data_IF_656710517429
#
_entry.id   IF_656710517429
#
_cell.length_a   1.000
_cell.length_b   1.000
_cell.length_c   1.000
_cell.angle_alpha   90.00
_cell.angle_beta   90.00
_cell.angle_gamma   90.00
#
_symmetry.space_group_name_H-M   'P 1'
#
loop_
_entity.id
_entity.type
_entity.pdbx_description
1 polymer ?
#
# COMPACT_ATOMS: atom_id res chain seq x y z
N UNK A 1 7.21 6.08 -1.83
CA UNK A 1 6.97 6.20 -3.27
C UNK A 1 6.97 5.46 -4.07
N UNK A 2 6.82 4.61 -5.07
CA UNK A 2 7.48 4.31 -6.06
C UNK A 2 7.21 4.40 -7.53
N UNK A 3 7.78 4.39 -8.90
CA UNK A 3 7.76 4.57 -9.77
C UNK A 3 6.73 2.99 -9.99
N UNK A 4 5.55 2.31 -10.63
CA UNK A 4 5.88 1.19 -11.33
C UNK A 4 6.12 0.65 -12.64
N UNK A 5 6.58 -0.37 -12.30
CA UNK A 5 7.68 -0.79 -13.73
C UNK A 5 6.47 -2.33 -13.73
N UNK A 6 6.70 -2.63 -15.48
CA UNK A 6 6.19 -3.69 -15.91
C UNK A 6 6.08 -4.60 -15.30
N UNK A 7 6.91 -5.16 -14.44
CA UNK A 7 7.39 -6.14 -13.69
C UNK A 7 6.26 -6.11 -12.34
N UNK A 8 5.65 -5.15 -11.67
CA UNK A 8 4.87 -4.72 -10.74
C UNK A 8 3.30 -4.75 -11.08
N UNK A 9 3.03 -4.87 -12.74
CA UNK A 9 1.35 -5.40 -13.38
C UNK A 9 1.14 -5.98 -14.14
N UNK A 10 2.29 -6.81 -14.59
CA UNK A 10 1.91 -8.15 -15.55
C UNK A 10 1.12 -9.09 -14.82
N UNK A 11 0.21 -9.65 -15.42
CA UNK A 11 -0.60 -10.76 -15.26
C UNK A 11 -0.01 -12.03 -14.56
N UNK A 12 1.01 -12.39 -14.99
CA UNK A 12 1.78 -13.49 -14.62
C UNK A 12 2.57 -13.36 -13.06
N UNK A 13 2.53 -11.74 -13.03
CA UNK A 13 3.64 -11.06 -11.24
C UNK A 13 2.19 -11.06 -10.61
N UNK A 14 2.51 -11.72 -8.98
CA UNK A 14 1.49 -11.08 -7.91
C UNK A 14 2.01 -9.68 -7.02
N UNK A 15 3.00 -9.11 -7.55
CA UNK A 15 3.80 -8.36 -6.36
C UNK A 15 3.92 -7.19 -6.81
N UNK A 16 4.10 -6.24 -5.89
CA UNK A 16 4.85 -5.03 -5.95
C UNK A 16 6.21 -4.63 -5.30
N UNK A 17 7.18 -3.98 -5.25
CA UNK A 17 8.44 -4.13 -4.55
C UNK A 17 9.01 -2.93 -3.87
N UNK A 18 8.74 -2.24 -2.49
CA UNK A 18 9.75 -1.06 -2.09
C UNK A 18 11.02 -1.32 -1.65
N UNK A 19 11.57 -0.37 -1.81
CA UNK A 19 13.64 -0.99 -1.77
C UNK A 19 13.03 -0.42 -0.01
N UNK A 20 14.18 -1.41 0.69
CA UNK A 20 14.15 -2.17 2.14
C UNK A 20 14.54 -0.80 3.17
N UNK A 21 15.25 0.42 2.05
CA UNK A 21 15.32 1.79 3.22
C UNK A 21 14.10 2.83 3.14
N UNK A 22 13.04 2.19 2.43
CA UNK A 22 11.82 2.84 2.58
C UNK A 22 11.52 3.10 4.06
N UNK A 23 10.47 4.25 4.31
CA UNK A 23 9.99 4.85 5.48
C UNK A 23 9.60 3.43 6.47
N UNK A 24 8.92 2.31 5.36
CA UNK A 24 7.57 1.45 5.66
C UNK A 24 8.82 0.47 7.02
N UNK A 25 9.87 0.41 6.99
CA UNK A 25 10.83 0.07 7.75
C UNK A 25 10.91 0.30 9.15
N UNK A 26 10.60 1.29 9.33
CA UNK A 26 10.38 2.27 10.83
C UNK A 26 8.81 1.82 11.75
N UNK A 27 7.99 1.21 11.03
CA UNK A 27 6.70 1.35 11.24
C UNK A 27 7.15 -0.45 11.90
N UNK A 28 7.22 -0.81 11.52
CA UNK A 28 8.12 -2.31 12.06
C UNK A 28 8.27 -2.62 13.61
N UNK A 29 7.06 -3.29 14.42
CA UNK A 29 7.79 -3.83 15.77
C UNK A 29 9.16 -5.00 15.40
N UNK A 30 10.14 -5.25 16.20
CA UNK A 30 11.10 -6.16 16.13
C UNK A 30 10.89 -7.66 15.50
N UNK A 31 9.88 -7.66 16.43
CA UNK A 31 8.54 -9.05 16.00
C UNK A 31 7.99 -9.18 14.95
N UNK A 32 7.67 -8.21 14.19
CA UNK A 32 7.16 -7.78 12.91
C UNK A 32 8.34 -7.98 12.21
N UNK A 33 9.32 -7.30 12.51
CA UNK A 33 10.84 -7.52 11.55
C UNK A 33 11.53 -8.84 11.20
N UNK A 34 11.48 -9.52 12.23
CA UNK A 34 11.66 -10.81 12.23
C UNK A 34 10.83 -11.32 11.26
N UNK A 35 9.33 -11.40 11.06
CA UNK A 35 7.81 -12.25 10.64
C UNK A 35 8.54 -11.85 9.05
N UNK A 36 8.53 -10.68 8.60
CA UNK A 36 8.97 -10.50 7.06
C UNK A 36 9.88 -10.88 6.37
N UNK A 37 11.37 -11.43 7.38
CA UNK A 37 12.39 -12.11 7.08
C UNK A 37 11.90 -13.59 6.47
N UNK A 38 10.54 -14.02 7.30
CA UNK A 38 10.58 -15.53 7.39
C UNK A 38 10.18 -15.72 5.57
N UNK A 39 10.01 -17.58 5.71
CA UNK A 39 9.40 -18.18 4.21
C UNK A 39 7.80 -17.67 3.86
N UNK A 40 7.10 -17.53 5.11
CA UNK A 40 5.53 -17.36 4.60
C UNK A 40 5.33 -16.01 4.84
N UNK A 41 6.40 -14.52 5.23
CA UNK A 41 6.27 -13.55 5.43
C UNK A 41 5.25 -12.89 6.68
N UNK A 42 4.46 -11.97 6.19
CA UNK A 42 3.28 -11.77 7.84
C UNK A 42 2.41 -10.55 6.18
N UNK A 43 1.21 -10.90 6.83
CA UNK A 43 -0.77 -10.59 6.61
C UNK A 43 -0.29 -9.06 7.00
N UNK A 44 -0.82 -8.54 5.68
CA UNK A 44 -1.04 -6.72 5.83
C UNK A 44 -2.44 -6.74 5.25
N UNK A 45 -3.15 -6.09 5.63
CA UNK A 45 -4.50 -5.21 4.68
C UNK A 45 -4.09 -4.00 4.30
N UNK A 46 -4.38 -4.04 2.87
CA UNK A 46 -4.38 -2.38 2.42
C UNK A 46 -5.21 -2.26 1.79
N UNK A 47 -5.04 -0.82 1.56
CA UNK A 47 -6.75 0.12 0.79
C UNK A 47 -6.43 0.71 0.00
N UNK A 48 -7.05 1.06 -0.81
CA UNK A 48 -7.21 2.34 -1.65
C UNK A 48 -7.81 3.51 -1.05
N UNK A 49 -7.87 4.10 -2.24
CA UNK A 49 -8.33 5.58 -1.63
C UNK A 49 -10.28 5.91 -1.72
N UNK A 50 -11.06 4.71 -1.74
CA UNK A 50 -11.91 4.60 -1.52
C UNK A 50 -12.34 3.33 -0.57
N UNK A 51 -11.42 3.05 0.49
CA UNK A 51 -11.32 2.23 1.57
C UNK A 51 -11.36 0.40 1.27
N UNK A 52 -11.68 0.09 -0.08
CA UNK A 52 -11.72 -1.17 -0.46
C UNK A 52 -10.54 -1.52 0.14
N UNK A 53 -10.64 -2.88 0.55
CA UNK A 53 -10.04 -3.41 1.41
C UNK A 53 -8.97 -4.55 0.28
N UNK A 54 -7.44 -4.90 0.43
CA UNK A 54 -6.88 -5.60 -0.49
C UNK A 54 -6.22 -6.73 1.01
N UNK A 55 -6.06 -7.90 0.93
CA UNK A 55 -5.24 -8.87 1.74
C UNK A 55 -4.06 -8.68 0.75
N UNK A 56 -2.67 -8.27 1.40
CA UNK A 56 -1.66 -9.07 0.66
C UNK A 56 -0.71 -9.52 1.98
N UNK A 57 0.53 -10.44 1.34
CA UNK A 57 1.85 -10.66 2.47
C UNK A 57 2.85 -9.91 2.03
N UNK A 58 3.54 -9.19 3.32
CA UNK A 58 4.63 -8.52 3.48
C UNK A 58 5.59 -9.57 3.13
N UNK A 59 7.02 -9.04 2.44
CA UNK A 59 8.20 -10.06 2.78
C UNK A 59 9.19 -9.59 2.73
N UNK A 60 10.64 -9.41 3.17
CA UNK A 60 11.70 -8.82 2.65
C UNK A 60 12.20 -9.76 2.23
N UNK A 61 12.76 -9.62 0.91
CA UNK A 61 13.65 -10.41 0.01
C UNK A 61 14.91 -9.52 0.22
N UNK A 62 15.74 -10.41 0.44
CA UNK A 62 17.58 -10.43 0.35
C UNK A 62 17.93 -8.94 1.02
N UNK A 63 17.01 -8.31 1.87
CA UNK A 63 17.51 -7.11 2.56
C UNK A 63 17.10 -6.22 2.27
N UNK A 64 16.63 -6.31 0.65
CA UNK A 64 16.85 -5.15 0.09
C UNK A 64 15.44 -4.63 -0.61
N UNK A 65 14.66 -5.45 -0.59
CA UNK A 65 13.38 -4.88 -0.95
C UNK A 65 11.92 -5.54 0.01
N UNK A 66 11.12 -4.78 0.44
CA UNK A 66 9.90 -5.15 0.94
C UNK A 66 8.84 -5.55 -0.64
N UNK A 67 8.24 -6.42 -0.14
CA UNK A 67 7.66 -7.24 -1.73
C UNK A 67 6.03 -7.29 -0.91
N UNK A 68 5.25 -6.98 -1.44
CA UNK A 68 3.52 -7.24 -0.96
C UNK A 68 3.28 -8.17 -2.52
N UNK A 69 2.58 -8.97 -1.67
CA UNK A 69 2.64 -10.40 -2.93
C UNK A 69 1.15 -10.45 -2.75
N UNK A 70 0.69 -11.49 -3.41
CA UNK A 70 -0.59 -12.49 -3.40
C UNK A 70 -1.85 -11.70 -4.19
N UNK A 71 -2.81 -12.22 -3.82
CA UNK A 71 -4.25 -12.15 -4.50
C UNK A 71 -4.74 -10.50 -3.84
N UNK A 72 -4.54 -9.74 -3.00
CA UNK A 72 -4.49 -8.25 -3.18
C UNK A 72 -4.46 -7.37 -3.48
N UNK A 73 -2.97 -7.99 -4.12
CA UNK A 73 -1.90 -6.98 -5.60
C UNK A 73 -2.79 -7.50 -6.42
N UNK A 74 -2.86 -8.54 -7.30
CA UNK A 74 -3.69 -8.88 -8.12
C UNK A 74 -4.63 -8.40 -8.18
N UNK A 75 -5.42 -8.12 -7.70
CA UNK A 75 -7.10 -7.80 -7.15
C UNK A 75 -7.02 -6.23 -7.46
N UNK A 76 -6.25 -5.26 -6.77
CA UNK A 76 -5.99 -3.56 -6.58
C UNK A 76 -5.32 -3.21 -8.01
N UNK A 77 -4.49 -4.23 -8.50
CA UNK A 77 -4.29 -3.24 -10.57
C UNK A 77 -5.31 -3.63 -10.98
N UNK A 78 -6.09 -4.81 -11.39
CA UNK A 78 -7.62 -5.00 -12.05
C UNK A 78 -8.77 -3.95 -11.48
N UNK A 79 -8.55 -3.75 -10.10
CA UNK A 79 -9.92 -2.73 -10.14
C UNK A 79 -9.42 -1.46 -10.33
N UNK A 80 -8.08 -0.86 -10.35
CA UNK A 80 -7.27 0.22 -11.02
C UNK A 80 -6.85 -0.18 -12.29
N UNK A 81 -7.41 -1.26 -13.18
CA UNK A 81 -7.04 -1.40 -14.83
C UNK A 81 -5.18 -0.91 -15.08
N UNK A 82 -4.66 -1.34 -14.08
CA UNK A 82 -3.07 -1.47 -14.04
C UNK A 82 -2.50 -3.00 -14.94
N UNK A 83 -3.44 -3.71 -15.16
CA UNK A 83 -3.28 -5.02 -15.12
C UNK A 83 -2.28 -5.03 -16.66
N UNK A 84 -1.72 -5.59 -17.22
CA UNK A 84 -0.82 -5.75 -18.52
C UNK A 84 -0.74 -7.27 -19.06
N UNK A 85 -0.75 -7.72 -20.12
CA UNK A 85 0.13 -8.91 -20.57
C UNK A 85 1.44 -9.45 -19.77
N UNK A 86 2.14 -10.85 -19.90
CA UNK A 86 3.10 -10.55 -19.81
C UNK A 86 3.89 -9.83 -20.80
N UNK A 87 3.82 -10.48 -22.18
CA UNK A 87 4.86 -9.49 -22.93
C UNK A 87 4.96 -7.88 -23.37
N UNK A 88 3.74 -7.73 -22.50
CA UNK A 88 3.68 -6.01 -22.25
C UNK A 88 4.48 -5.15 -21.69
N UNK A 89 4.42 -4.00 -21.77
CA UNK A 89 5.38 -2.74 -21.66
C UNK A 89 3.94 -2.05 -21.04
N UNK A 90 4.19 -1.60 -20.10
CA UNK A 90 3.77 -0.67 -18.91
C UNK A 90 3.77 1.08 -19.71
N UNK A 91 3.40 1.18 -20.52
CA UNK A 91 3.09 2.48 -21.15
C UNK A 91 2.67 3.97 -20.19
N UNK A 92 1.96 3.44 -19.62
CA UNK A 92 1.59 5.38 -18.29
C UNK A 92 2.31 5.20 -17.16
N UNK A 93 2.81 6.29 -16.94
CA UNK A 93 3.43 6.62 -16.28
C UNK A 93 2.74 6.84 -14.59
N UNK A 94 2.94 5.44 -14.17
CA UNK A 94 2.02 5.82 -12.48
C UNK A 94 3.16 5.44 -11.55
N UNK A 95 2.86 5.90 -10.55
CA UNK A 95 3.46 5.83 -9.41
C UNK A 95 2.52 5.95 -8.34
N UNK A 96 3.06 4.68 -7.39
CA UNK A 96 2.17 3.95 -5.87
C UNK A 96 2.83 4.94 -4.75
N UNK A 97 1.95 5.40 -3.91
CA UNK A 97 2.63 6.04 -2.93
C UNK A 97 1.96 5.15 -2.19
N UNK A 98 2.94 4.71 -0.98
CA UNK A 98 2.26 3.75 -0.08
C UNK A 98 2.04 4.63 1.45
N UNK A 99 1.25 4.48 2.15
CA UNK A 99 1.09 4.71 3.73
C UNK A 99 1.18 3.81 4.83
N UNK A 100 1.32 3.91 5.73
CA UNK A 100 1.41 2.88 6.57
C UNK A 100 0.87 3.32 7.81
N UNK A 101 0.18 2.96 8.59
CA UNK A 101 -0.38 2.79 9.91
C UNK A 101 -1.14 1.83 10.92
N UNK A 102 -1.04 2.27 11.97
CA UNK A 102 -1.85 1.51 13.02
C UNK A 102 -2.90 1.41 13.45
N UNK A 103 -3.95 0.26 13.69
CA UNK A 103 -5.25 0.27 13.82
C UNK A 103 -5.57 -0.62 14.95
N UNK A 104 -6.59 -0.51 15.66
CA UNK A 104 -7.13 -1.36 16.77
C UNK A 104 -8.27 -2.43 16.11
N UNK A 105 -9.05 -1.49 15.07
CA UNK A 105 -10.27 -1.73 14.07
C UNK A 105 -9.28 -3.07 13.22
N UNK A 106 -8.08 -3.29 13.11
CA UNK A 106 -7.62 -4.01 12.08
C UNK A 106 -7.22 -5.67 12.56
N UNK A 107 -7.56 -6.34 12.51
CA UNK A 107 -7.52 -7.93 13.07
C UNK A 107 -5.86 -8.22 13.04
N UNK A 108 -5.40 -8.72 14.41
CA UNK A 108 -4.24 -9.19 14.31
C UNK A 108 -3.93 -9.94 13.04
N UNK A 109 -2.84 -10.31 12.48
CA UNK A 109 -2.29 -11.62 11.61
C UNK A 109 -2.79 -13.16 12.63
N UNK A 110 -3.85 -13.99 11.96
CA UNK A 110 -3.82 -14.72 12.43
C UNK A 110 -2.51 -15.92 12.81
N UNK A 111 -2.15 -16.32 13.95
CA UNK A 111 -1.48 -17.04 14.02
C UNK A 111 -1.80 -18.78 14.21
N UNK A 112 -0.58 -19.12 13.56
CA UNK A 112 -0.94 -21.19 12.91
C UNK A 112 -0.69 -21.26 14.76
N UNK A 113 -1.62 -21.98 15.14
CA UNK A 113 -2.06 -22.65 16.02
C UNK A 113 -0.76 -23.51 17.59
N UNK A 114 0.32 -23.09 17.59
CA UNK A 114 1.40 -23.28 18.25
C UNK A 114 1.97 -22.39 18.85
N UNK A 115 1.32 -21.70 19.96
CA UNK A 115 1.60 -20.80 21.12
C UNK A 115 2.16 -19.45 21.28
N UNK A 116 2.04 -18.68 22.61
CA UNK A 116 1.60 -17.58 22.89
C UNK A 116 1.58 -16.59 22.13
N UNK A 117 0.38 -15.76 22.21
CA UNK A 117 -0.41 -14.21 21.62
C UNK A 117 0.89 -13.17 21.96
N UNK A 118 2.03 -13.57 21.60
CA UNK A 118 3.22 -12.16 21.46
C UNK A 118 2.36 -11.25 21.54
N UNK A 119 2.10 -10.02 22.51
CA UNK A 119 1.42 -8.98 22.60
C UNK A 119 1.47 -7.79 21.44
N UNK A 120 0.38 -7.45 20.91
CA UNK A 120 0.17 -7.33 19.29
C UNK A 120 0.66 -5.47 19.92
N UNK A 121 1.16 -4.51 18.69
CA UNK A 121 1.51 -3.39 18.85
C UNK A 121 0.26 -2.88 19.80
N UNK A 122 0.90 -1.98 20.95
CA UNK A 122 -0.68 -1.09 21.37
C UNK A 122 -1.86 -0.29 20.44
N UNK A 123 -1.02 0.26 19.77
CA UNK A 123 -2.34 0.54 18.76
C UNK A 123 -2.70 0.08 17.75
N UNK A 124 -2.57 -1.44 17.49
CA UNK A 124 -3.16 -2.45 16.77
C UNK A 124 -2.48 -2.89 15.99
N UNK A 125 -3.03 -3.75 14.31
CA UNK A 125 -2.21 -4.22 13.76
C UNK A 125 -1.77 -3.49 12.40
N UNK A 126 -0.85 -3.65 11.82
CA UNK A 126 -0.37 -2.72 10.58
C UNK A 126 -1.13 -3.11 9.33
N UNK A 127 -1.69 -1.44 8.73
CA UNK A 127 -2.73 -1.63 8.02
C UNK A 127 -1.92 -0.59 6.40
N UNK A 128 -2.00 -0.55 5.34
CA UNK A 128 -1.35 0.15 4.59
C UNK A 128 -2.68 0.98 3.21
N UNK A 129 -2.06 2.13 2.93
CA UNK A 129 -3.05 3.10 2.14
C UNK A 129 -2.18 3.10 1.07
N UNK A 130 -2.57 2.61 -0.54
CA UNK A 130 -1.88 2.62 -1.58
C UNK A 130 -2.50 3.53 -2.70
N UNK A 131 -1.66 4.19 -2.79
CA UNK A 131 -2.47 5.85 -3.44
C UNK A 131 -1.76 5.81 -4.75
N UNK A 132 -2.31 5.78 -5.88
CA UNK A 132 -2.49 5.85 -7.26
C UNK A 132 -1.71 7.48 -7.73
N UNK A 133 -0.87 7.27 -8.35
CA UNK A 133 -0.58 9.24 -8.95
C UNK A 133 -0.39 8.36 -10.56
N UNK A 134 -1.10 9.20 -11.76
CA UNK A 134 -0.69 8.72 -12.52
C UNK A 134 -0.64 10.40 -13.58
N UNK A 135 0.49 10.04 -13.93
CA UNK A 135 1.21 11.38 -14.31
C UNK A 135 0.50 11.80 -15.67
N UNK A 136 -0.06 11.18 -16.78
CA UNK A 136 -0.64 11.09 -17.73
C UNK A 136 0.49 11.14 -18.94
N UNK A 137 -0.44 10.96 -20.52
CA UNK A 137 0.67 11.09 -21.15
C UNK A 137 0.76 13.19 -20.99
N UNK A 138 1.40 13.56 -20.59
CA UNK A 138 1.73 15.07 -20.59
C UNK A 138 1.31 15.48 -22.21
N UNK A 139 0.40 16.03 -22.25
CA UNK A 139 0.76 17.45 -23.01
C UNK A 139 1.75 18.23 -22.85
N UNK A 140 2.10 18.18 -24.42
CA UNK A 140 3.27 19.35 -24.10
C UNK A 140 2.89 20.41 -23.78
N UNK A 141 2.37 21.53 -22.94
CA UNK A 141 2.58 22.53 -22.77
C UNK A 141 3.94 23.27 -21.91
N UNK A 142 4.60 24.09 -22.82
CA UNK A 142 5.25 24.75 -22.75
C UNK A 142 4.52 26.31 -22.01
N UNK A 143 4.87 25.97 -20.40
CA UNK A 143 4.09 27.25 -20.25
C UNK A 143 5.00 27.51 -18.74
N UNK A 144 5.99 28.64 -19.01
CA UNK A 144 6.61 29.11 -18.18
C UNK A 144 5.81 29.02 -16.27
N UNK A 145 6.79 29.03 -15.65
CA UNK A 145 6.53 28.75 -14.15
C UNK A 145 5.74 29.84 -13.34
N UNK A 146 5.25 29.44 -12.75
CA UNK A 146 4.30 29.14 -11.37
C UNK A 146 3.35 28.59 -11.09
N UNK A 147 3.22 27.05 -11.12
CA UNK A 147 2.07 26.13 -10.84
C UNK A 147 2.81 24.68 -10.03
N UNK A 148 3.30 25.15 -8.87
CA UNK A 148 3.60 23.90 -8.18
C UNK A 148 2.77 23.94 -7.06
N UNK A 149 2.72 24.84 -6.41
CA UNK A 149 1.74 25.07 -5.58
C UNK A 149 0.08 24.63 -4.57
N UNK A 150 0.01 24.41 -6.22
CA UNK A 150 -1.92 24.46 -6.03
C UNK A 150 -2.01 22.75 -5.86
N UNK A 151 -1.30 22.06 -6.77
CA UNK A 151 -1.82 20.61 -6.41
C UNK A 151 -1.57 19.75 -5.39
N UNK A 152 -0.72 20.03 -4.31
CA UNK A 152 -0.46 19.84 -3.15
C UNK A 152 -1.77 19.40 -1.89
N UNK A 153 -2.50 21.04 -1.87
CA UNK A 153 -3.40 21.59 -1.52
C UNK A 153 -4.57 20.29 -1.53
N UNK A 154 -4.80 20.23 -3.42
CA UNK A 154 -6.07 18.94 -3.21
C UNK A 154 -5.98 17.99 -2.95
N UNK A 155 -4.78 17.28 -2.56
CA UNK A 155 -4.62 16.11 -1.62
C UNK A 155 -4.72 15.95 -0.46
N UNK A 156 -4.38 17.35 0.47
CA UNK A 156 -4.34 17.66 1.86
C UNK A 156 -5.99 17.73 1.92
N UNK A 157 -6.65 18.90 1.34
CA UNK A 157 -7.91 18.71 1.33
C UNK A 157 -9.07 17.18 1.34
N UNK A 158 -8.33 16.13 0.27
CA UNK A 158 -8.99 14.96 0.38
C UNK A 158 -8.96 14.12 1.42
N UNK A 159 -8.24 14.49 1.59
CA UNK A 159 -7.37 13.56 3.00
C UNK A 159 -7.98 13.87 4.61
N UNK A 160 -8.08 15.59 4.56
CA UNK A 160 -9.13 15.81 5.86
C UNK A 160 -10.81 15.25 5.56
N UNK A 161 -10.98 15.13 4.64
CA UNK A 161 -12.11 14.47 4.29
C UNK A 161 -12.62 12.83 4.20
N UNK A 162 -11.41 12.43 4.05
CA UNK A 162 -11.46 11.46 4.41
C UNK A 162 -11.25 10.62 5.99
N UNK A 163 -10.32 11.73 6.59
CA UNK A 163 -10.45 11.42 8.05
C UNK A 163 -11.50 11.86 8.83
N UNK A 164 -12.45 12.61 8.13
CA UNK A 164 -13.80 13.06 8.76
C UNK A 164 -14.62 11.93 8.14
N UNK A 165 -14.49 11.27 7.27
CA UNK A 165 -15.54 10.15 6.56
C UNK A 165 -15.16 8.85 7.37
N UNK A 166 -13.84 8.64 7.77
CA UNK A 166 -13.53 7.53 8.71
C UNK A 166 -14.05 7.79 9.85
N UNK A 167 -13.76 8.54 10.50
CA UNK A 167 -14.18 9.25 11.82
C UNK A 167 -15.61 9.08 12.16
N UNK A 168 -17.07 9.63 10.81
CA UNK A 168 -17.98 9.79 10.86
C UNK A 168 -18.39 8.08 10.97
N UNK A 169 -18.19 6.96 10.15
CA UNK A 169 -18.68 5.80 9.99
C UNK A 169 -18.03 4.95 11.47
N UNK A 170 -16.91 5.13 11.65
CA UNK A 170 -16.30 4.64 12.90
C UNK A 170 -17.34 5.38 14.36
N UNK A 171 -17.98 6.20 14.25
CA UNK A 171 -19.10 6.48 15.11
C UNK A 171 -20.99 6.20 15.05
N UNK A 172 -20.81 5.71 13.49
CA UNK A 172 -22.13 5.56 13.41
C UNK A 172 -22.58 3.82 13.41
N UNK A 173 -21.33 3.44 13.92
CA UNK A 173 -21.08 1.73 13.45
C UNK A 173 -20.76 0.92 15.42
N UNK A 174 -20.98 2.07 15.93
CA UNK A 174 -20.77 1.50 17.37
C UNK A 174 -21.44 1.46 18.21
N UNK A 175 -23.27 1.18 17.75
CA UNK A 175 -24.35 1.26 18.36
C UNK A 175 -24.45 -1.19 18.29
#
# INVERSE_FOLDING_TARGET
>A
MKRLQSTDVRDDQNRVQFPGRSPISQIFTDAEKVRVRTSGGMSVTAFDHRGQQYEMTCKLWRDKHYRFMGPGWKNFRQAHHLTIAKEAHLTRRVTVKLWAFRSRALLPEVKDDDGEEEPGHPDGALGLVLLLLDEGEGEEEEVAGEEVVARDESYARKFLELRGAVALWLLWTRD
#
